data_IF_651595453609
#
_entry.id   IF_651595453609
#
_cell.length_a   1.000
_cell.length_b   1.000
_cell.length_c   1.000
_cell.angle_alpha   90.00
_cell.angle_beta   90.00
_cell.angle_gamma   90.00
#
_symmetry.space_group_name_H-M   'P 1'
#
loop_
_entity.id
_entity.type
_entity.pdbx_description
1 polymer ?
#
# COMPACT_ATOMS: atom_id res chain seq x y z
N UNK A 1 3.50 0.31 -16.79
CA UNK A 1 3.91 -0.53 -16.52
C UNK A 1 2.58 -1.44 -15.65
N UNK A 2 2.54 -2.23 -14.87
CA UNK A 2 1.48 -2.82 -13.85
C UNK A 2 2.09 -3.56 -12.55
N UNK A 3 1.50 -3.67 -11.67
CA UNK A 3 1.78 -3.83 -10.10
C UNK A 3 3.19 -4.86 -10.05
N UNK A 4 2.83 -6.08 -10.66
CA UNK A 4 4.19 -6.79 -10.74
C UNK A 4 5.30 -6.61 -11.08
N UNK A 5 5.32 -6.06 -12.47
CA UNK A 5 6.59 -5.02 -13.16
C UNK A 5 6.91 -4.25 -12.19
N UNK A 6 6.57 -3.39 -11.50
CA UNK A 6 6.56 -2.29 -10.72
C UNK A 6 7.50 -2.96 -9.20
N UNK A 7 6.99 -3.87 -8.82
CA UNK A 7 7.53 -4.41 -7.71
C UNK A 7 8.97 -5.01 -7.95
N UNK A 8 9.10 -5.75 -9.64
CA UNK A 8 10.20 -5.97 -9.79
C UNK A 8 11.73 -5.28 -9.92
N UNK A 9 11.05 -3.85 -10.48
CA UNK A 9 12.19 -3.01 -11.02
C UNK A 9 12.32 -2.56 -9.17
N UNK A 10 11.80 -2.29 -8.06
CA UNK A 10 12.03 -2.31 -7.31
C UNK A 10 12.90 -3.13 -6.30
N UNK A 11 12.26 -4.31 -6.55
CA UNK A 11 13.53 -5.49 -5.87
C UNK A 11 14.51 -5.81 -6.99
N UNK A 12 14.89 -5.61 -7.99
CA UNK A 12 16.40 -5.26 -8.31
C UNK A 12 17.14 -3.93 -8.18
N UNK A 13 16.41 -2.99 -7.06
CA UNK A 13 17.43 -2.29 -6.63
C UNK A 13 17.25 -0.93 -7.50
N UNK A 14 16.26 -0.88 -8.50
CA UNK A 14 15.31 0.25 -9.94
C UNK A 14 14.96 1.03 -8.65
N UNK A 15 14.50 2.32 -9.63
CA UNK A 15 13.93 3.31 -9.18
C UNK A 15 12.41 3.54 -9.56
N UNK A 16 11.59 4.04 -9.25
CA UNK A 16 9.90 4.01 -9.52
C UNK A 16 9.80 5.42 -9.19
N UNK A 17 8.91 6.78 -10.15
CA UNK A 17 8.60 8.02 -10.00
C UNK A 17 6.62 7.62 -9.60
N UNK A 18 6.31 8.23 -9.01
CA UNK A 18 4.88 8.67 -8.56
C UNK A 18 4.81 9.84 -7.60
N UNK A 19 3.16 10.11 -8.61
CA UNK A 19 2.86 11.28 -7.14
C UNK A 19 1.46 11.37 -6.41
N UNK A 20 1.21 12.13 -5.56
CA UNK A 20 -0.14 12.07 -5.05
C UNK A 20 -1.34 12.56 -5.78
N UNK A 21 -2.58 12.18 -5.96
CA UNK A 21 -3.48 12.68 -6.19
C UNK A 21 -4.41 13.15 -5.10
N UNK A 22 -4.58 14.27 -4.89
CA UNK A 22 -5.25 14.68 -3.65
C UNK A 22 -6.74 15.53 -4.28
N UNK A 23 -6.34 16.77 -4.84
CA UNK A 23 -7.71 17.53 -5.37
C UNK A 23 -8.64 17.62 -6.28
N UNK A 24 -7.61 16.69 -7.66
CA UNK A 24 -8.10 16.31 -8.50
C UNK A 24 -9.75 15.02 -8.65
N UNK A 25 -10.83 15.78 -9.01
CA UNK A 25 -11.93 14.70 -8.97
C UNK A 25 -12.73 14.59 -10.38
N UNK A 26 -11.96 14.78 -11.85
CA UNK A 26 -12.56 15.14 -12.99
C UNK A 26 -11.43 14.01 -13.38
N UNK A 27 -11.68 12.59 -13.97
CA UNK A 27 -10.80 11.33 -14.18
C UNK A 27 -10.14 11.89 -16.06
N UNK A 28 -10.78 12.77 -16.55
CA UNK A 28 -10.22 13.04 -17.93
C UNK A 28 -8.91 13.29 -18.00
N UNK A 29 -8.15 14.02 -17.36
CA UNK A 29 -6.67 14.30 -17.57
C UNK A 29 -5.83 13.24 -17.70
N UNK A 30 -6.17 11.71 -17.03
CA UNK A 30 -5.31 11.05 -16.39
C UNK A 30 -4.74 10.16 -17.82
N UNK A 31 -5.43 10.19 -18.65
CA UNK A 31 -4.29 9.89 -20.25
C UNK A 31 -3.56 10.82 -20.78
N UNK A 32 -3.59 12.11 -20.22
CA UNK A 32 -2.43 13.01 -20.29
C UNK A 32 -1.17 12.39 -19.32
N UNK A 33 -0.99 11.61 -18.06
CA UNK A 33 -0.23 11.56 -17.41
C UNK A 33 0.60 10.41 -17.79
N UNK A 34 0.19 9.56 -19.55
CA UNK A 34 0.88 8.68 -20.14
C UNK A 34 2.22 9.41 -20.93
N UNK A 35 3.61 8.91 -20.66
CA UNK A 35 4.40 9.40 -21.21
C UNK A 35 5.14 10.57 -20.58
N UNK A 36 4.54 10.72 -19.38
CA UNK A 36 5.18 12.09 -18.74
C UNK A 36 6.07 11.53 -17.76
N UNK A 37 6.65 10.26 -17.84
CA UNK A 37 7.88 9.32 -16.80
C UNK A 37 7.28 9.04 -15.46
N UNK A 38 5.66 8.92 -15.23
CA UNK A 38 5.34 8.57 -14.11
C UNK A 38 4.94 6.63 -14.32
N UNK A 39 5.46 6.27 -13.10
CA UNK A 39 4.94 4.55 -12.94
C UNK A 39 3.94 4.37 -12.02
N UNK A 40 3.71 4.81 -10.84
CA UNK A 40 2.39 5.08 -10.46
C UNK A 40 1.78 6.31 -10.12
N UNK A 41 0.85 6.44 -9.64
CA UNK A 41 0.28 7.02 -8.39
C UNK A 41 -0.60 6.92 -7.48
N UNK A 42 -0.40 7.56 -6.42
CA UNK A 42 -1.12 7.44 -5.51
C UNK A 42 -2.97 8.20 -5.12
N UNK A 43 -3.85 7.88 -5.16
CA UNK A 43 -5.03 8.04 -4.77
C UNK A 43 -5.51 8.05 -3.72
N UNK A 44 -5.67 9.46 -3.05
CA UNK A 44 -5.38 9.66 -1.83
C UNK A 44 -7.02 9.39 -1.32
N UNK A 45 -7.63 8.38 -0.38
CA UNK A 45 -9.02 8.58 0.21
C UNK A 45 -8.72 8.81 1.45
N UNK A 46 -7.90 9.30 2.28
CA UNK A 46 -7.74 9.23 4.07
C UNK A 46 -7.82 10.93 4.03
N UNK A 47 -7.53 11.63 3.37
CA UNK A 47 -7.12 12.99 3.72
C UNK A 47 -8.24 13.74 2.35
N UNK A 48 -8.75 13.23 1.78
CA UNK A 48 -9.70 13.50 0.34
C UNK A 48 -10.66 12.41 0.18
N UNK A 49 -11.80 13.51 0.62
CA UNK A 49 -12.94 12.82 0.15
C UNK A 49 -13.54 12.26 -1.46
N UNK A 50 -13.57 11.08 -1.46
CA UNK A 50 -13.81 10.65 -2.58
C UNK A 50 -15.22 9.37 -2.65
N UNK A 51 -16.54 9.65 -3.30
CA UNK A 51 -17.32 8.49 -3.48
C UNK A 51 -16.78 7.00 -4.10
N UNK A 52 -17.50 5.79 -3.76
CA UNK A 52 -16.92 4.85 -4.47
C UNK A 52 -16.90 4.94 -5.73
N UNK A 53 -17.79 5.88 -6.48
CA UNK A 53 -18.24 5.96 -8.16
C UNK A 53 -17.10 6.65 -8.59
N UNK A 54 -16.55 8.49 -7.92
CA UNK A 54 -15.22 8.73 -8.00
C UNK A 54 -14.36 7.96 -8.25
N UNK A 55 -13.91 7.11 -7.57
CA UNK A 55 -12.72 6.06 -7.00
C UNK A 55 -13.03 5.36 -8.42
N UNK A 56 -13.94 4.42 -8.63
CA UNK A 56 -14.16 3.85 -9.40
C UNK A 56 -13.44 4.11 -11.00
N UNK A 57 -14.44 5.37 -11.28
CA UNK A 57 -13.97 6.04 -12.89
C UNK A 57 -12.31 6.05 -12.48
N UNK A 58 -11.39 6.89 -11.14
CA UNK A 58 -10.52 7.28 -11.76
C UNK A 58 -9.38 5.77 -11.90
N UNK A 59 -9.92 4.97 -11.09
CA UNK A 59 -9.27 3.21 -11.39
C UNK A 59 -9.54 2.94 -12.76
N UNK A 60 -10.28 2.97 -13.08
CA UNK A 60 -10.94 2.85 -14.40
C UNK A 60 -9.84 3.06 -15.90
N UNK A 61 -10.06 4.71 -15.67
CA UNK A 61 -9.27 5.39 -16.43
C UNK A 61 -7.24 5.22 -16.00
N UNK A 62 -7.18 5.05 -14.78
CA UNK A 62 -5.33 4.88 -14.99
C UNK A 62 -4.92 3.14 -14.97
N UNK A 63 -6.44 2.49 -15.34
CA UNK A 63 -5.60 1.27 -15.79
C UNK A 63 -5.98 0.56 -17.24
N UNK A 64 -5.89 1.87 -18.26
CA UNK A 64 -6.33 2.15 -19.75
C UNK A 64 -4.70 3.00 -19.73
N UNK A 65 -3.79 3.20 -18.92
CA UNK A 65 -2.74 3.94 -19.10
C UNK A 65 -1.50 2.93 -18.36
N UNK A 66 -0.38 3.33 -18.90
CA UNK A 66 0.79 2.59 -17.79
C UNK A 66 1.31 2.75 -16.92
N UNK A 67 0.41 3.75 -16.30
CA UNK A 67 0.67 4.15 -14.45
C UNK A 67 0.04 3.50 -13.20
N UNK A 68 0.74 2.68 -12.77
CA UNK A 68 -0.01 1.73 -11.65
C UNK A 68 -1.10 2.52 -10.68
N UNK A 69 -2.08 2.58 -10.56
CA UNK A 69 -3.02 3.40 -9.97
C UNK A 69 -3.02 2.39 -7.94
N UNK A 70 -2.14 3.19 -7.20
CA UNK A 70 -2.37 2.56 -5.35
C UNK A 70 -3.26 3.72 -5.02
N UNK A 71 -4.35 3.19 -3.96
CA UNK A 71 -4.72 3.98 -3.65
C UNK A 71 -4.51 3.74 -2.34
N UNK A 72 -4.35 5.38 -1.20
CA UNK A 72 -4.06 5.21 -0.04
C UNK A 72 -5.68 4.94 0.36
N UNK A 73 -5.43 4.08 1.49
CA UNK A 73 -7.25 3.76 2.14
C UNK A 73 -7.31 4.66 3.19
N UNK A 74 -8.73 5.09 4.06
CA UNK A 74 -8.72 6.00 5.49
C UNK A 74 -7.98 5.36 6.38
N UNK A 75 -8.35 3.84 6.41
CA UNK A 75 -7.27 3.57 7.58
C UNK A 75 -6.95 1.56 7.42
N UNK A 76 -6.09 0.87 8.35
CA UNK A 76 -5.44 -0.31 7.93
C UNK A 76 -6.50 -1.07 8.31
N UNK A 77 -7.78 -1.27 7.51
CA UNK A 77 -9.04 -2.16 7.44
C UNK A 77 -9.33 -3.10 6.18
N UNK A 78 -9.24 -4.57 6.04
CA UNK A 78 -9.39 -5.37 5.52
C UNK A 78 -10.45 -5.08 4.21
N UNK A 79 -11.50 -4.34 4.99
CA UNK A 79 -12.94 -3.65 3.98
C UNK A 79 -12.34 -2.79 3.00
N UNK A 80 -11.45 -1.96 3.64
CA UNK A 80 -10.88 -0.92 2.35
C UNK A 80 -10.03 -1.38 0.89
N UNK A 81 -9.35 -2.43 1.66
CA UNK A 81 -8.18 -2.63 1.14
C UNK A 81 -9.08 -3.48 0.11
N UNK A 82 -10.32 -4.49 0.28
CA UNK A 82 -10.78 -5.30 -0.65
C UNK A 82 -11.44 -4.14 -1.41
N UNK A 83 -12.32 -3.34 -0.83
CA UNK A 83 -12.69 -2.30 -1.73
C UNK A 83 -12.03 -1.36 -2.31
N UNK A 84 -10.91 -1.24 -2.54
CA UNK A 84 -10.19 -0.47 -3.39
C UNK A 84 -9.48 -1.45 -4.54
N UNK A 85 -9.19 -2.35 -4.45
CA UNK A 85 -8.65 -3.79 -5.26
C UNK A 85 -9.93 -4.22 -6.01
N UNK A 86 -10.98 -4.50 -5.29
CA UNK A 86 -12.05 -4.86 -6.57
C UNK A 86 -12.76 -3.54 -7.01
N UNK A 87 -12.54 -2.62 -7.00
CA UNK A 87 -12.37 -1.13 -7.85
C UNK A 87 -11.69 -0.59 -9.08
N UNK A 88 -10.71 -1.63 -9.12
CA UNK A 88 -9.82 -1.65 -10.03
C UNK A 88 -8.39 -1.24 -9.56
N UNK A 89 -7.58 -1.34 -8.35
CA UNK A 89 -6.66 -0.34 -7.64
C UNK A 89 -5.45 -1.75 -7.99
N UNK A 90 -4.62 -1.53 -8.23
CA UNK A 90 -2.92 -2.32 -8.43
C UNK A 90 -2.42 -2.25 -7.38
N UNK A 91 -2.45 -1.86 -6.02
CA UNK A 91 -1.68 -1.53 -4.75
C UNK A 91 -3.14 -0.73 -3.82
N UNK A 92 -2.44 -0.71 -2.25
CA UNK A 92 -2.94 -0.24 -1.39
C UNK A 92 -1.76 0.67 -0.48
N UNK A 93 -2.29 1.87 -0.14
CA UNK A 93 -1.18 2.46 0.79
C UNK A 93 -1.98 2.24 2.27
N UNK A 94 -1.75 1.49 3.47
CA UNK A 94 -2.62 1.63 4.57
C UNK A 94 -1.67 2.64 5.37
N UNK A 95 -2.67 3.64 5.83
CA UNK A 95 -2.11 4.57 6.53
C UNK A 95 -1.66 3.84 8.17
N UNK A 96 -0.86 5.08 9.27
CA UNK A 96 -0.56 4.86 10.32
C UNK A 96 -0.92 3.69 10.96
N UNK A 97 -0.31 2.15 10.30
CA UNK A 97 -0.20 1.05 10.95
C UNK A 97 0.94 0.91 11.95
N UNK A 98 0.17 0.29 13.18
CA UNK A 98 0.86 0.36 14.28
C UNK A 98 0.92 -1.03 15.34
N UNK A 99 0.10 -1.92 14.48
CA UNK A 99 0.27 -3.15 15.00
C UNK A 99 0.62 -4.34 14.05
N UNK A 100 1.08 -5.44 14.03
CA UNK A 100 0.99 -6.66 13.42
C UNK A 100 -0.38 -7.35 13.09
N UNK A 101 -1.08 -7.14 13.55
CA UNK A 101 -2.51 -7.28 13.16
C UNK A 101 -3.08 -6.52 12.32
N UNK A 102 -2.87 -5.39 12.45
CA UNK A 102 -3.66 -4.77 11.18
C UNK A 102 -2.69 -4.75 9.67
N UNK A 103 -1.28 -4.94 9.89
CA UNK A 103 -0.46 -5.20 9.04
C UNK A 103 -0.98 -6.48 8.05
N UNK A 104 -1.26 -7.61 8.81
CA UNK A 104 -1.58 -9.09 8.35
C UNK A 104 -3.23 -9.08 8.04
N UNK A 105 -4.03 -7.99 8.54
CA UNK A 105 -5.69 -7.78 7.88
C UNK A 105 -5.41 -7.35 6.22
N UNK A 106 -4.16 -5.87 6.25
CA UNK A 106 -3.63 -5.46 5.04
C UNK A 106 -3.38 -6.12 4.36
N UNK A 107 -2.35 -7.32 4.43
CA UNK A 107 -1.67 -8.28 3.41
C UNK A 107 -2.87 -9.04 3.17
N UNK A 108 -3.54 -9.86 3.84
CA UNK A 108 -4.38 -10.84 4.11
C UNK A 108 -5.46 -10.53 2.78
N UNK A 109 -6.13 -8.83 2.62
CA UNK A 109 -6.84 -8.64 1.82
C UNK A 109 -6.39 -8.32 0.65
N UNK A 110 -5.26 -7.61 0.48
CA UNK A 110 -4.34 -7.60 -1.11
C UNK A 110 -3.92 -9.14 -1.66
N UNK A 111 -3.33 -9.90 -0.93
CA UNK A 111 -2.82 -10.56 -1.33
C UNK A 111 -3.53 -12.35 -1.85
N UNK A 112 -4.28 -12.00 -0.69
CA UNK A 112 -5.01 -13.49 -0.69
C UNK A 112 -6.14 -13.63 -0.92
N UNK A 113 -7.40 -12.65 -1.69
CA UNK A 113 -8.41 -12.07 -2.09
C UNK A 113 -8.54 -13.38 -3.51
N UNK A 114 -10.03 -14.35 -3.23
CA UNK A 114 -10.87 -13.91 -2.20
C UNK A 114 -11.22 -14.56 -1.08
N UNK A 115 -9.88 -14.98 -0.32
CA UNK A 115 -9.98 -15.38 1.35
C UNK A 115 -10.54 -14.33 1.81
N UNK A 116 -11.55 -14.95 3.21
CA UNK A 116 -11.43 -13.86 3.67
C UNK A 116 -11.93 -15.06 5.62
N UNK A 117 -11.97 -14.29 6.45
CA UNK A 117 -12.71 -14.85 7.99
C UNK A 117 -10.99 -15.94 8.29
N UNK A 118 -11.22 -16.72 8.73
CA UNK A 118 -10.60 -17.88 9.44
C UNK A 118 -9.40 -18.34 8.03
N UNK A 119 -9.70 -18.71 6.94
CA UNK A 119 -9.17 -18.82 5.78
C UNK A 119 -8.13 -17.86 5.43
N UNK A 120 -8.76 -16.54 5.44
CA UNK A 120 -7.60 -15.64 5.09
C UNK A 120 -6.08 -15.67 6.20
N UNK A 121 -6.47 -15.66 7.36
CA UNK A 121 -5.91 -15.87 8.78
C UNK A 121 -4.94 -17.11 9.17
N UNK A 122 -5.46 -18.02 8.35
CA UNK A 122 -4.55 -19.15 8.32
C UNK A 122 -3.24 -19.34 7.57
N UNK A 123 -3.95 -18.63 6.24
CA UNK A 123 -2.62 -18.36 5.10
C UNK A 123 -1.30 -17.35 6.16
N UNK A 124 -1.93 -15.77 5.55
CA UNK A 124 -1.11 -15.26 6.38
C UNK A 124 -0.33 -15.44 7.56
N UNK A 125 -0.65 -16.18 9.21
CA UNK A 125 -0.18 -16.54 10.00
C UNK A 125 0.39 -18.11 9.73
N UNK A 126 0.34 -18.83 9.07
CA UNK A 126 1.02 -20.31 9.04
C UNK A 126 1.37 -20.97 7.37
N UNK A 127 0.42 -19.75 6.25
CA UNK A 127 0.96 -20.35 4.88
C UNK A 127 -0.14 -21.64 4.80
N UNK A 128 -0.70 -21.79 4.98
CA UNK A 128 -1.86 -23.14 5.35
C UNK A 128 -2.84 -22.54 4.33
N UNK A 129 -2.36 -22.80 2.62
CA UNK A 129 -3.37 -22.72 2.09
C UNK A 129 -4.47 -24.07 2.17
N UNK A 130 -5.75 -23.34 1.65
CA UNK A 130 -6.40 -24.70 1.71
C UNK A 130 -6.34 -26.02 0.29
N UNK A 131 -5.30 -25.39 -0.55
CA UNK A 131 -4.98 -26.49 -1.40
C UNK A 131 -3.59 -26.16 -1.94
N UNK A 132 -2.72 -26.82 -2.48
CA UNK A 132 -1.82 -26.44 -3.48
C UNK A 132 -2.42 -25.60 -4.76
N UNK A 133 -3.54 -25.77 -5.64
CA UNK A 133 -4.15 -25.43 -6.47
C UNK A 133 -4.78 -24.33 -5.84
N UNK A 134 -5.36 -24.31 -4.71
CA UNK A 134 -6.08 -22.75 -4.42
C UNK A 134 -4.86 -22.40 -4.20
N UNK A 135 -3.52 -21.60 -3.87
CA UNK A 135 -2.59 -21.17 -3.58
C UNK A 135 -1.80 -20.70 -4.72
N UNK A 136 -1.72 -21.57 -6.15
CA UNK A 136 -1.49 -21.05 -7.38
C UNK A 136 -2.53 -20.12 -8.07
N UNK A 137 -3.44 -20.49 -7.81
CA UNK A 137 -4.66 -19.40 -7.97
C UNK A 137 -4.83 -18.12 -7.69
N UNK A 138 -4.82 -18.05 -6.48
CA UNK A 138 -4.51 -17.33 -5.84
C UNK A 138 -3.07 -16.26 -5.72
N UNK A 139 -2.22 -16.86 -5.99
CA UNK A 139 -0.91 -15.78 -6.32
C UNK A 139 -0.80 -15.36 -7.79
N UNK A 140 -1.75 -16.28 -8.35
CA UNK A 140 -1.60 -15.79 -9.85
C UNK A 140 -2.91 -14.68 -10.30
N UNK A 141 -3.92 -15.00 -9.20
CA UNK A 141 -4.85 -13.45 -9.11
C UNK A 141 -4.58 -12.27 -8.74
N UNK A 142 -3.48 -12.56 -7.48
CA UNK A 142 -3.15 -11.63 -7.02
C UNK A 142 -2.21 -10.95 -6.98
N UNK A 143 -0.95 -11.22 -8.53
CA UNK A 143 0.62 -10.90 -8.53
C UNK A 143 0.84 -9.54 -8.54
N UNK A 144 -0.36 -8.87 -8.83
CA UNK A 144 -0.16 -7.55 -9.78
C UNK A 144 -0.36 -6.76 -8.43
N UNK A 145 -0.88 -7.11 -6.74
CA UNK A 145 -1.45 -5.93 -5.93
C UNK A 145 -0.10 -5.84 -4.94
N UNK A 146 0.13 -4.61 -5.17
CA UNK A 146 1.03 -4.06 -3.67
C UNK A 146 0.23 -3.63 -3.03
N UNK A 147 1.06 -4.20 -1.57
CA UNK A 147 0.61 -3.62 0.18
C UNK A 147 1.56 -2.58 0.39
N UNK A 148 1.43 -1.45 0.59
CA UNK A 148 2.05 -0.82 1.57
C UNK A 148 1.78 -0.35 3.01
N UNK A 149 2.36 -0.12 3.93
CA UNK A 149 2.10 0.10 5.17
C UNK A 149 3.08 1.42 5.23
N UNK A 150 1.97 2.39 6.37
CA UNK A 150 2.34 3.61 6.52
C UNK A 150 2.67 3.44 7.68
N UNK A 151 3.88 4.35 8.38
CA UNK A 151 4.61 4.07 9.54
C UNK A 151 4.68 6.01 10.01
N UNK A 152 3.43 6.18 10.81
CA UNK A 152 3.31 7.91 10.77
C UNK A 152 3.31 8.16 12.67
N UNK A 153 3.84 6.88 13.02
CA UNK A 153 3.67 7.34 15.16
C UNK A 153 4.68 6.68 15.59
N UNK A 154 5.02 6.44 16.56
CA UNK A 154 6.10 6.17 17.52
C UNK A 154 5.54 5.24 17.76
N UNK A 155 4.71 3.92 17.98
CA UNK A 155 3.86 3.01 18.00
C UNK A 155 4.30 2.64 17.15
N UNK A 156 3.89 2.50 15.84
CA UNK A 156 4.43 2.38 14.24
C UNK A 156 5.71 2.12 14.75
N UNK A 157 6.78 2.80 15.11
CA UNK A 157 7.92 2.54 14.81
C UNK A 157 8.62 1.69 15.81
N UNK A 158 8.10 1.97 17.38
CA UNK A 158 8.30 0.85 17.82
C UNK A 158 7.79 -1.07 17.49
N UNK A 159 6.96 -0.77 16.74
CA UNK A 159 6.45 -2.38 16.21
C UNK A 159 6.78 -2.81 14.87
N UNK A 160 7.70 -1.69 14.51
CA UNK A 160 8.15 -2.09 12.98
C UNK A 160 8.69 -3.19 12.71
N UNK A 161 9.74 -3.68 13.60
CA UNK A 161 10.72 -4.73 13.25
C UNK A 161 9.88 -6.10 13.24
N UNK A 162 8.45 -5.89 13.95
CA UNK A 162 7.71 -7.56 14.16
C UNK A 162 6.71 -6.91 12.57
N UNK A 163 6.08 -5.88 12.38
CA UNK A 163 5.33 -5.80 11.17
C UNK A 163 6.42 -5.76 10.29
N UNK A 164 7.48 -5.48 9.64
CA UNK A 164 8.02 -6.06 8.44
C UNK A 164 8.33 -7.51 8.20
N UNK A 165 8.14 -8.30 9.44
CA UNK A 165 8.13 -9.96 8.88
C UNK A 165 7.03 -10.44 8.43
N UNK A 166 5.83 -9.93 8.31
CA UNK A 166 4.97 -10.00 7.98
C UNK A 166 4.68 -10.55 6.64
N UNK A 167 4.45 -11.93 5.96
CA UNK A 167 5.08 -12.11 4.02
C UNK A 167 4.11 -11.18 3.16
N UNK A 168 4.51 -10.52 2.55
CA UNK A 168 3.63 -9.88 1.25
C UNK A 168 3.78 -8.64 1.43
N UNK A 169 4.48 -7.68 2.48
CA UNK A 169 4.34 -6.26 2.27
C UNK A 169 5.78 -6.03 1.48
N UNK A 170 5.34 -5.24 0.40
CA UNK A 170 6.02 -4.68 -0.93
C UNK A 170 6.94 -3.36 -0.67
N UNK A 171 6.29 -2.44 0.62
CA UNK A 171 6.93 -1.15 0.72
C UNK A 171 6.11 -0.58 1.78
N UNK A 172 7.27 0.15 2.68
CA UNK A 172 6.86 0.92 3.97
C UNK A 172 6.60 2.93 3.18
N UNK A 173 5.93 3.30 3.97
CA UNK A 173 5.69 4.78 3.43
C UNK A 173 5.57 5.38 5.03
N UNK A 174 6.33 6.64 5.15
CA UNK A 174 6.74 7.44 6.10
C UNK A 174 5.71 8.40 5.95
N UNK A 175 5.17 8.79 7.17
CA UNK A 175 4.20 10.07 7.07
C UNK A 175 4.78 10.99 7.88
N UNK A 176 6.23 11.87 7.43
CA UNK A 176 6.53 12.98 7.98
C UNK A 176 6.26 14.29 9.40
N UNK A 177 5.18 14.29 8.11
CA UNK A 177 3.97 15.33 8.89
C UNK A 177 3.44 14.60 10.42
N UNK A 178 2.49 13.92 10.34
CA UNK A 178 1.80 13.41 11.82
C UNK A 178 3.25 12.94 12.53
N UNK A 179 4.07 12.20 12.08
CA UNK A 179 5.72 11.25 12.78
C UNK A 179 5.95 12.98 13.92
N UNK A 180 6.38 13.67 12.93
CA UNK A 180 6.36 15.19 13.64
C UNK A 180 5.81 15.65 14.68
N UNK A 181 4.65 15.89 14.58
CA UNK A 181 3.44 16.13 15.58
C UNK A 181 3.42 15.26 17.02
N UNK A 182 3.73 13.57 16.74
CA UNK A 182 3.70 12.94 17.57
C UNK A 182 4.97 12.77 18.10
N UNK A 183 5.82 13.14 17.86
CA UNK A 183 7.52 13.22 18.41
C UNK A 183 7.64 14.44 18.97
N UNK A 184 6.51 15.79 19.08
CA UNK A 184 6.44 16.50 19.57
C UNK A 184 7.70 17.28 19.21
N UNK A 185 7.86 17.70 17.66
CA UNK A 185 8.79 18.40 16.71
C UNK A 185 8.04 19.05 15.68
N UNK A 186 6.87 19.37 15.51
CA UNK A 186 5.95 19.75 14.98
C UNK A 186 6.55 20.85 13.32
N UNK A 187 6.88 20.48 12.34
CA UNK A 187 7.03 20.49 10.87
C UNK A 187 8.71 20.64 11.03
N UNK A 188 9.55 19.87 11.71
CA UNK A 188 10.75 19.53 11.97
C UNK A 188 10.77 17.92 11.03
N UNK A 189 10.22 17.70 9.78
CA UNK A 189 10.76 16.46 9.09
C UNK A 189 11.68 15.88 8.88
N UNK A 190 13.13 16.87 9.03
CA UNK A 190 14.27 16.02 8.44
C UNK A 190 14.39 15.38 10.03
N UNK A 191 14.45 15.82 11.07
CA UNK A 191 14.38 14.98 12.59
C UNK A 191 13.64 13.67 13.08
N UNK A 192 11.67 13.78 12.26
CA UNK A 192 10.72 12.94 11.75
C UNK A 192 11.45 11.72 11.08
N UNK A 193 12.05 12.16 10.36
CA UNK A 193 12.18 11.00 8.82
C UNK A 193 13.73 10.53 9.26
N UNK A 194 14.47 10.95 10.29
CA UNK A 194 16.07 10.59 10.78
C UNK A 194 15.18 9.58 11.73
N UNK A 195 14.57 9.64 12.83
CA UNK A 195 14.39 8.80 13.60
C UNK A 195 13.99 7.51 13.32
N UNK A 196 13.16 7.06 12.24
CA UNK A 196 12.36 6.19 11.59
C UNK A 196 13.43 5.80 10.68
N UNK A 197 14.22 6.42 9.71
CA UNK A 197 15.58 5.86 8.95
C UNK A 197 16.46 4.87 9.53
N UNK A 198 16.62 6.02 11.01
CA UNK A 198 17.72 4.94 11.95
C UNK A 198 17.37 3.47 12.41
N UNK A 199 16.02 3.89 12.52
CA UNK A 199 15.38 2.25 13.23
C UNK A 199 15.55 1.16 12.17
N UNK A 200 14.87 1.73 11.19
CA UNK A 200 15.26 0.75 9.93
C UNK A 200 16.38 0.22 9.36
N UNK A 201 17.57 0.78 9.73
CA UNK A 201 18.71 0.40 9.25
C UNK A 201 19.18 -0.27 10.83
N UNK A 202 19.11 -0.61 11.72
CA UNK A 202 19.36 -0.79 13.11
C UNK A 202 19.15 -2.62 12.78
N UNK A 203 17.93 -2.67 12.03
CA UNK A 203 17.27 -4.36 11.97
C UNK A 203 17.90 -4.82 10.54
N UNK A 204 18.84 -4.04 9.67
CA UNK A 204 19.68 -5.15 8.72
C UNK A 204 20.87 -5.22 9.20
N UNK A 205 21.52 -5.29 10.30
CA UNK A 205 22.92 -5.94 11.27
C UNK A 205 22.45 -6.82 12.09
#
# INVERSE_FOLDING_TARGET
>A
MNGSELKQVLQSGGRVFGTMISVSRNPKWIPFMEGIGLDYVVIDTEHNYRSRGELGDFLTMFNTTGVVPIVRIPIPDSHYVTMAIDAGAQGVLAPYCETVEQVKEVVGAAKWRPLKGEAVRRVVDSGDHPSDAAREYLENRNKNNIAIIGIESQAGVDNLEDMIKVPGIDGIFVGPNDMSIQLGVPDMYDEAVSYTHLRAHETEA
#
